data_IF_219899434687
#
_entry.id   IF_219899434687
#
_cell.length_a   1.000
_cell.length_b   1.000
_cell.length_c   1.000
_cell.angle_alpha   90.00
_cell.angle_beta   90.00
_cell.angle_gamma   90.00
#
_symmetry.space_group_name_H-M   'P 1'
#
loop_
_entity.id
_entity.type
_entity.pdbx_description
1 polymer ?
#
# COMPACT_ATOMS: atom_id res chain seq x y z
N UNK A 1 0.27 22.98 -16.72
CA UNK A 1 -0.77 22.07 -16.64
C UNK A 1 -0.92 21.10 -18.23
N UNK A 2 0.20 19.66 -18.09
CA UNK A 2 0.45 19.24 -18.95
C UNK A 2 0.05 17.90 -18.77
N UNK A 3 -0.44 16.68 -19.26
CA UNK A 3 -0.78 15.48 -18.71
C UNK A 3 0.58 15.29 -19.38
N UNK A 4 1.78 14.52 -18.54
CA UNK A 4 2.73 13.40 -19.31
C UNK A 4 2.15 12.06 -20.40
N UNK A 5 2.41 11.97 -21.60
CA UNK A 5 2.00 10.75 -22.02
C UNK A 5 2.49 9.78 -22.01
N UNK A 6 1.94 8.71 -21.35
CA UNK A 6 2.59 7.42 -20.89
C UNK A 6 2.24 6.59 -22.47
N UNK A 7 2.80 7.03 -23.71
CA UNK A 7 2.53 6.00 -24.77
C UNK A 7 2.92 4.27 -24.27
N UNK A 8 1.83 3.63 -24.24
CA UNK A 8 1.98 2.38 -24.00
C UNK A 8 2.20 1.52 -25.89
N UNK A 9 3.26 1.28 -26.27
CA UNK A 9 3.60 0.92 -27.67
C UNK A 9 3.38 -0.47 -27.85
N UNK A 10 2.18 -0.77 -28.30
CA UNK A 10 2.06 -2.14 -29.16
C UNK A 10 3.24 -2.64 -29.77
N UNK A 11 3.53 -4.28 -29.47
CA UNK A 11 3.83 -5.09 -29.94
C UNK A 11 3.01 -5.87 -30.59
N UNK A 12 2.66 -5.65 -31.69
CA UNK A 12 2.12 -6.66 -32.53
C UNK A 12 3.45 -7.58 -33.16
N UNK A 13 3.66 -9.18 -33.33
CA UNK A 13 3.63 -9.85 -34.01
C UNK A 13 3.04 -11.15 -33.53
N UNK A 14 3.25 -12.15 -35.06
CA UNK A 14 3.03 -13.38 -34.80
C UNK A 14 1.91 -14.29 -34.82
N UNK A 15 1.03 -14.42 -35.67
CA UNK A 15 0.44 -14.77 -37.19
C UNK A 15 0.48 -16.28 -36.80
N UNK A 16 -0.93 -16.74 -37.43
CA UNK A 16 -1.22 -17.98 -37.85
C UNK A 16 -1.60 -19.41 -37.23
N UNK A 17 -2.53 -20.56 -37.44
CA UNK A 17 -3.18 -20.53 -39.02
C UNK A 17 -4.98 -20.58 -38.22
N UNK A 18 -5.72 -21.06 -39.04
CA UNK A 18 -7.76 -20.92 -38.75
C UNK A 18 -7.58 -22.63 -39.05
N UNK A 19 -8.53 -23.02 -38.18
CA UNK A 19 -9.80 -24.12 -38.63
C UNK A 19 -10.87 -23.85 -38.82
N UNK A 20 -11.92 -24.39 -39.78
CA UNK A 20 -13.04 -23.92 -40.55
C UNK A 20 -13.82 -25.85 -39.91
N UNK A 21 -15.26 -24.89 -39.73
CA UNK A 21 -16.47 -25.80 -39.99
C UNK A 21 -16.81 -27.14 -40.05
N UNK A 22 -17.53 -27.48 -39.32
CA UNK A 22 -18.65 -28.45 -39.46
C UNK A 22 -19.08 -29.23 -38.92
N UNK A 23 -20.90 -28.84 -38.22
CA UNK A 23 -22.03 -29.10 -38.54
C UNK A 23 -22.48 -30.30 -37.97
N UNK A 24 -23.70 -30.38 -37.63
CA UNK A 24 -24.78 -31.25 -37.02
C UNK A 24 -25.26 -31.69 -35.74
N UNK A 25 -26.34 -30.75 -35.52
CA UNK A 25 -27.88 -31.10 -34.61
C UNK A 25 -28.10 -32.44 -33.76
N UNK A 26 -28.67 -32.09 -32.72
CA UNK A 26 -29.28 -33.17 -32.29
C UNK A 26 -29.92 -32.62 -30.64
N UNK A 27 -31.22 -32.78 -30.67
CA UNK A 27 -32.07 -32.38 -29.56
C UNK A 27 -31.72 -33.55 -28.06
N UNK A 28 -32.57 -33.17 -26.67
CA UNK A 28 -33.68 -32.93 -26.17
C UNK A 28 -33.68 -32.55 -25.46
N UNK A 29 -35.02 -31.74 -24.73
CA UNK A 29 -35.32 -31.47 -23.76
C UNK A 29 -35.34 -32.74 -22.22
N UNK A 30 -35.82 -32.51 -21.15
CA UNK A 30 -36.41 -33.00 -19.91
C UNK A 30 -36.54 -32.34 -18.69
N UNK A 31 -37.44 -31.96 -18.24
CA UNK A 31 -37.89 -31.43 -17.55
C UNK A 31 -37.74 -31.95 -15.86
N UNK A 32 -37.24 -30.72 -14.86
CA UNK A 32 -38.28 -30.68 -13.81
C UNK A 32 -38.65 -32.36 -12.74
N UNK A 33 -37.60 -32.26 -11.35
CA UNK A 33 -38.79 -32.65 -10.20
C UNK A 33 -38.35 -32.13 -9.01
N UNK A 34 -39.25 -31.64 -8.47
CA UNK A 34 -39.16 -30.91 -7.09
C UNK A 34 -39.34 -31.91 -6.17
N UNK A 35 -38.95 -31.89 -4.76
CA UNK A 35 -39.62 -32.40 -3.44
C UNK A 35 -39.36 -31.96 -2.31
N UNK A 36 -40.22 -31.12 -1.98
CA UNK A 36 -40.16 -30.94 -0.44
C UNK A 36 -40.96 -32.18 0.68
N UNK A 37 -40.48 -32.36 1.64
CA UNK A 37 -41.31 -32.62 2.49
C UNK A 37 -40.47 -32.62 3.64
N UNK A 38 -41.41 -31.79 4.70
CA UNK A 38 -41.33 -31.33 6.20
C UNK A 38 -41.82 -32.81 6.80
N UNK A 39 -41.88 -32.98 7.91
CA UNK A 39 -42.60 -33.75 9.32
C UNK A 39 -41.74 -33.75 10.43
N UNK A 40 -42.21 -33.16 11.41
CA UNK A 40 -41.60 -32.78 13.06
C UNK A 40 -42.39 -33.56 13.90
N UNK A 41 -41.68 -34.04 14.71
CA UNK A 41 -42.28 -34.33 16.19
C UNK A 41 -41.21 -35.15 17.23
N UNK A 42 -40.72 -34.91 18.18
CA UNK A 42 -40.67 -34.45 19.88
C UNK A 42 -40.99 -35.44 20.09
N UNK A 43 -40.65 -35.78 21.53
CA UNK A 43 -40.11 -35.20 22.55
C UNK A 43 -39.30 -36.29 23.46
N UNK A 44 -38.04 -36.34 24.16
CA UNK A 44 -37.89 -36.40 25.83
C UNK A 44 -36.67 -35.96 26.63
N UNK A 45 -36.99 -34.91 26.87
CA UNK A 45 -35.72 -33.94 27.99
C UNK A 45 -34.48 -35.36 28.60
N UNK A 46 -33.15 -34.73 28.42
CA UNK A 46 -32.16 -34.86 29.52
C UNK A 46 -31.36 -33.61 29.55
N UNK A 47 -30.67 -32.89 30.75
CA UNK A 47 -30.14 -31.99 30.53
C UNK A 47 -28.83 -32.50 30.45
N UNK A 48 -28.06 -32.07 29.81
CA UNK A 48 -26.67 -32.10 29.92
C UNK A 48 -26.12 -31.06 28.41
N UNK A 49 -25.50 -30.08 29.45
CA UNK A 49 -24.79 -29.12 29.27
C UNK A 49 -23.72 -29.07 27.76
N UNK A 50 -23.89 -29.56 26.51
CA UNK A 50 -22.86 -30.10 25.83
C UNK A 50 -22.71 -28.85 24.71
N UNK A 51 -21.71 -28.35 24.52
CA UNK A 51 -21.57 -27.41 23.55
C UNK A 51 -21.39 -28.01 22.09
N UNK A 52 -22.60 -26.72 21.65
CA UNK A 52 -22.74 -27.17 20.02
C UNK A 52 -21.17 -26.93 19.28
N UNK A 53 -20.39 -27.88 18.67
CA UNK A 53 -19.48 -27.60 17.98
C UNK A 53 -19.59 -26.50 16.37
N UNK A 54 -19.88 -25.48 16.80
CA UNK A 54 -19.76 -24.15 15.79
C UNK A 54 -18.42 -24.84 14.38
N UNK A 55 -18.11 -25.02 13.37
CA UNK A 55 -17.37 -24.81 12.35
C UNK A 55 -15.73 -24.76 13.02
N UNK A 56 -15.05 -24.84 12.93
CA UNK A 56 -13.93 -24.33 13.56
C UNK A 56 -12.88 -23.54 12.08
N UNK A 57 -13.39 -22.24 12.14
CA UNK A 57 -12.57 -21.60 11.41
C UNK A 57 -11.90 -21.27 12.42
N UNK A 58 -10.18 -21.78 12.23
CA UNK A 58 -8.95 -21.39 13.06
C UNK A 58 -8.94 -19.67 13.14
N UNK A 59 -8.93 -19.01 14.23
CA UNK A 59 -8.74 -18.10 14.18
C UNK A 59 -7.61 -17.61 13.89
N UNK A 60 -7.31 -16.52 12.87
CA UNK A 60 -5.96 -15.69 12.70
C UNK A 60 -4.96 -16.32 13.61
N UNK A 61 -3.60 -16.17 13.35
CA UNK A 61 -2.52 -16.38 14.49
C UNK A 61 -2.78 -14.98 15.22
N UNK A 62 -2.89 -14.81 16.28
CA UNK A 62 -2.63 -13.51 17.28
C UNK A 62 -1.25 -13.57 16.91
N UNK A 63 -0.20 -12.58 16.14
CA UNK A 63 1.38 -12.62 16.81
C UNK A 63 1.31 -12.54 18.18
N UNK A 64 2.27 -13.37 18.81
CA UNK A 64 2.69 -13.04 19.71
C UNK A 64 3.83 -12.80 19.81
N UNK A 65 4.27 -11.72 19.84
CA UNK A 65 5.81 -11.18 20.06
C UNK A 65 5.68 -10.01 19.52
N UNK A 66 4.89 -8.97 19.69
CA UNK A 66 5.31 -7.44 19.63
C UNK A 66 6.06 -6.79 20.40
N UNK A 67 7.37 -7.67 19.86
CA UNK A 67 9.03 -6.44 20.19
C UNK A 67 8.46 -5.71 18.76
N UNK A 68 9.18 -4.49 19.19
CA UNK A 68 8.97 -4.11 17.93
C UNK A 68 9.46 -4.05 16.70
N UNK A 69 9.50 -3.98 15.39
CA UNK A 69 10.45 -4.03 14.27
C UNK A 69 11.55 -3.30 14.79
N UNK A 70 12.88 -3.94 14.61
CA UNK A 70 14.35 -2.89 14.89
C UNK A 70 14.28 -2.19 12.94
N UNK A 71 15.27 -1.67 13.08
CA UNK A 71 15.43 -0.65 11.75
C UNK A 71 16.41 -1.02 10.77
N UNK A 72 16.98 -0.82 9.62
CA UNK A 72 15.73 0.06 8.81
C UNK A 72 14.43 -1.42 8.82
N UNK A 73 13.28 -0.61 8.60
CA UNK A 73 12.18 -1.67 8.29
C UNK A 73 11.73 -1.38 7.06
N UNK A 74 11.51 -2.69 5.90
CA UNK A 74 11.49 -2.76 4.72
C UNK A 74 10.44 -2.81 3.84
N UNK A 75 9.42 -2.37 2.96
CA UNK A 75 8.59 -2.61 2.23
C UNK A 75 8.48 -3.27 0.78
N UNK A 76 8.03 -3.53 0.03
CA UNK A 76 7.73 -3.93 -1.33
C UNK A 76 6.33 -3.15 -1.91
N UNK A 77 5.91 -2.77 -2.91
CA UNK A 77 4.91 -2.63 -3.34
C UNK A 77 4.65 -3.13 -4.94
N UNK A 78 3.94 -4.28 -5.34
CA UNK A 78 4.39 -5.05 -6.59
C UNK A 78 2.81 -5.09 -6.78
N UNK A 79 2.69 -4.38 -8.25
CA UNK A 79 1.39 -4.65 -8.67
C UNK A 79 1.15 -5.72 -9.70
N UNK A 80 2.41 -6.24 -10.39
CA UNK A 80 2.42 -6.65 -11.68
C UNK A 80 1.21 -8.18 -11.54
N UNK A 81 0.51 -8.45 -12.38
CA UNK A 81 -0.48 -9.51 -12.26
C UNK A 81 -0.28 -10.68 -12.85
N UNK A 82 1.14 -10.73 -13.92
CA UNK A 82 0.89 -11.88 -14.23
C UNK A 82 2.15 -13.21 -13.86
N UNK A 83 3.07 -12.51 -13.08
CA UNK A 83 3.75 -13.38 -12.36
C UNK A 83 3.95 -12.45 -11.15
N UNK A 84 4.15 -13.33 -9.86
CA UNK A 84 4.31 -12.91 -8.65
C UNK A 84 6.01 -13.61 -8.37
N UNK A 85 6.79 -12.65 -7.62
CA UNK A 85 8.08 -13.05 -7.37
C UNK A 85 7.65 -14.18 -6.36
N UNK A 86 9.22 -15.03 -6.11
CA UNK A 86 8.92 -15.81 -5.00
C UNK A 86 8.68 -15.65 -3.55
N UNK A 87 8.73 -17.02 -2.79
CA UNK A 87 8.02 -16.37 -1.41
C UNK A 87 9.30 -16.15 -0.79
N UNK A 88 10.43 -16.61 -0.88
CA UNK A 88 12.05 -15.92 -0.62
C UNK A 88 11.98 -14.85 -0.85
N UNK A 89 11.64 -14.25 -2.35
CA UNK A 89 11.93 -12.89 -2.53
C UNK A 89 10.93 -12.10 -1.79
N UNK A 90 9.60 -11.97 -1.35
CA UNK A 90 8.82 -11.27 -0.69
C UNK A 90 9.03 -11.37 1.12
N UNK A 91 9.77 -12.59 1.28
CA UNK A 91 10.12 -12.44 2.35
C UNK A 91 11.32 -12.16 3.21
N UNK A 92 12.03 -11.07 1.58
CA UNK A 92 13.17 -9.91 2.22
C UNK A 92 12.36 -8.13 2.88
N UNK A 93 11.22 -8.34 2.74
CA UNK A 93 10.60 -7.41 3.22
C UNK A 93 9.79 -7.67 4.34
N UNK A 94 10.02 -6.55 5.32
CA UNK A 94 9.13 -6.52 6.74
C UNK A 94 7.27 -6.08 6.36
N UNK A 95 6.90 -5.34 5.22
CA UNK A 95 5.66 -5.44 4.95
C UNK A 95 5.85 -5.59 2.89
N UNK A 96 4.53 -6.53 3.00
CA UNK A 96 4.87 -6.75 1.29
C UNK A 96 3.36 -6.39 0.62
N UNK A 97 2.67 -5.63 -0.17
CA UNK A 97 1.81 -5.48 -1.09
C UNK A 97 1.53 -5.54 -2.12
N UNK A 98 0.52 -6.58 -2.28
CA UNK A 98 0.29 -7.16 -3.70
C UNK A 98 -1.36 -7.09 -3.88
N UNK A 99 -1.47 -7.11 -5.15
CA UNK A 99 -3.03 -7.23 -6.17
C UNK A 99 -3.77 -8.63 -5.33
N UNK A 100 -4.95 -7.71 -4.99
CA UNK A 100 -5.80 -8.99 -3.75
C UNK A 100 -6.50 -10.21 -4.60
N UNK A 101 -6.02 -9.95 -6.15
CA UNK A 101 -6.19 -11.15 -6.79
C UNK A 101 -5.28 -12.30 -6.68
N UNK A 102 -4.08 -11.94 -6.19
CA UNK A 102 -2.80 -13.09 -5.54
C UNK A 102 -3.88 -13.74 -5.00
N UNK A 103 -4.53 -13.37 -3.99
CA UNK A 103 -5.10 -14.26 -2.69
C UNK A 103 -5.96 -15.60 -3.43
N UNK A 104 -6.86 -15.81 -4.63
CA UNK A 104 -7.57 -16.96 -5.27
C UNK A 104 -6.48 -17.26 -6.08
N UNK A 105 -5.39 -16.57 -6.91
CA UNK A 105 -4.49 -17.51 -8.00
C UNK A 105 -3.14 -18.55 -7.26
N UNK A 106 -2.96 -17.66 -6.19
CA UNK A 106 -1.63 -18.66 -5.41
C UNK A 106 -2.37 -20.08 -4.32
N UNK A 107 -1.97 -20.60 -4.34
CA UNK A 107 -2.14 -21.57 -3.01
C UNK A 107 -1.64 -21.11 -1.76
N UNK A 108 -2.37 -21.20 -0.56
CA UNK A 108 -2.18 -20.78 0.28
C UNK A 108 -0.78 -21.11 0.99
N UNK A 109 -0.69 -22.13 1.06
CA UNK A 109 0.92 -22.93 1.32
C UNK A 109 2.19 -21.71 0.47
N UNK A 110 1.94 -21.22 -0.64
CA UNK A 110 2.59 -19.97 -0.99
C UNK A 110 2.73 -18.31 0.03
N UNK A 111 1.62 -18.12 1.03
CA UNK A 111 1.64 -17.50 1.95
C UNK A 111 2.36 -17.49 3.02
N UNK A 112 2.39 -18.88 3.54
CA UNK A 112 2.67 -19.88 4.51
C UNK A 112 4.08 -19.69 4.16
N UNK A 113 4.80 -20.20 3.13
CA UNK A 113 6.01 -19.96 2.82
C UNK A 113 6.92 -19.25 3.07
N UNK A 114 5.87 -17.62 2.52
CA UNK A 114 6.59 -16.39 3.51
C UNK A 114 6.76 -16.21 4.39
N UNK A 115 5.80 -16.19 5.19
CA UNK A 115 5.78 -16.32 7.10
C UNK A 115 6.66 -16.84 7.40
N UNK A 116 6.84 -18.54 6.70
CA UNK A 116 7.98 -19.20 7.51
C UNK A 116 9.10 -18.93 6.83
N UNK A 117 9.50 -18.19 6.26
CA UNK A 117 10.88 -17.70 5.39
C UNK A 117 11.45 -16.41 6.33
N UNK A 118 10.25 -15.57 6.63
CA UNK A 118 10.20 -13.91 7.65
C UNK A 118 9.21 -13.83 8.40
N UNK A 119 8.61 -14.21 9.33
CA UNK A 119 7.84 -14.67 10.71
C UNK A 119 7.09 -12.54 10.69
N UNK A 120 8.54 -11.87 10.37
CA UNK A 120 8.24 -10.46 11.01
C UNK A 120 7.25 -10.03 9.67
N UNK A 121 7.17 -10.66 8.01
CA UNK A 121 6.67 -10.02 6.92
C UNK A 121 4.99 -9.76 7.30
N UNK A 122 4.60 -8.72 6.79
CA UNK A 122 3.35 -9.03 6.74
C UNK A 122 2.27 -8.53 5.68
N UNK A 123 1.02 -9.50 5.25
CA UNK A 123 1.08 -9.30 3.77
C UNK A 123 -0.10 -8.54 3.41
N UNK A 124 -0.01 -7.28 2.85
CA UNK A 124 -1.41 -6.32 2.36
C UNK A 124 -2.02 -6.76 1.13
N UNK A 125 -3.21 -7.07 1.18
CA UNK A 125 -3.64 -6.60 -0.28
C UNK A 125 -4.22 -5.22 -0.30
N UNK A 126 -3.54 -4.96 -2.06
CA UNK A 126 -3.86 -4.40 -2.93
C UNK A 126 -5.56 -3.62 -3.17
N UNK A 127 -6.14 -3.09 -2.99
CA UNK A 127 -7.59 -2.86 -3.29
C UNK A 127 -7.61 -1.39 -3.99
N UNK A 128 -8.55 -0.82 -5.02
CA UNK A 128 -8.95 0.16 -5.89
C UNK A 128 -10.28 -0.22 -5.92
N UNK A 129 -10.76 1.04 -5.38
CA UNK A 129 -12.39 0.58 -4.99
C UNK A 129 -12.75 2.01 -5.74
N UNK A 130 -12.06 2.83 -6.10
CA UNK A 130 -11.81 3.86 -7.40
C UNK A 130 -12.50 3.41 -8.86
N UNK A 131 -11.61 2.94 -9.39
CA UNK A 131 -11.50 3.01 -10.81
C UNK A 131 -12.26 2.20 -11.33
N UNK A 132 -13.95 1.80 -11.91
CA UNK A 132 -14.59 0.78 -12.66
C UNK A 132 -13.62 0.71 -13.89
N UNK A 133 -13.82 -0.18 -14.24
CA UNK A 133 -13.09 -0.89 -15.68
C UNK A 133 -14.21 -0.93 -16.51
N UNK A 134 -14.30 0.04 -17.74
CA UNK A 134 -15.18 -0.45 -19.15
C UNK A 134 -15.14 -2.39 -18.97
N UNK A 135 -14.12 -3.13 -18.90
CA UNK A 135 -13.82 -4.55 -19.59
C UNK A 135 -12.97 -5.20 -18.91
N UNK A 136 -13.18 -6.20 -18.01
CA UNK A 136 -11.88 -7.15 -17.67
C UNK A 136 -12.01 -8.63 -18.43
N UNK A 137 -10.50 -9.22 -18.26
CA UNK A 137 -10.67 -10.19 -18.50
C UNK A 137 -11.38 -11.95 -18.21
N UNK A 138 -11.25 -12.90 -17.70
CA UNK A 138 -11.99 -13.62 -17.54
C UNK A 138 -12.05 -13.73 -16.12
N UNK A 139 -13.28 -14.35 -15.65
CA UNK A 139 -13.73 -14.10 -14.11
C UNK A 139 -12.76 -14.94 -13.49
N UNK A 140 -12.33 -16.11 -13.71
CA UNK A 140 -11.46 -16.35 -13.53
C UNK A 140 -10.25 -16.47 -12.63
N UNK A 141 -9.82 -15.17 -14.09
CA UNK A 141 -8.45 -14.52 -13.68
C UNK A 141 -8.58 -13.59 -12.71
N UNK A 142 -9.71 -12.82 -12.82
CA UNK A 142 -9.82 -11.65 -12.59
C UNK A 142 -11.46 -11.43 -11.17
N UNK A 143 -11.21 -12.41 -10.60
CA UNK A 143 -12.36 -13.10 -9.83
C UNK A 143 -13.12 -12.39 -8.46
N UNK A 144 -11.79 -11.38 -7.90
CA UNK A 144 -12.59 -10.20 -6.52
C UNK A 144 -13.06 -9.39 -7.44
N UNK A 145 -12.53 -8.75 -8.43
CA UNK A 145 -12.90 -7.58 -9.13
C UNK A 145 -14.08 -7.65 -10.12
N UNK A 146 -14.39 -9.14 -10.56
CA UNK A 146 -15.88 -9.53 -11.11
C UNK A 146 -16.59 -9.46 -10.14
N UNK A 147 -16.87 -9.63 -9.09
CA UNK A 147 -17.57 -9.54 -7.80
C UNK A 147 -17.66 -8.03 -7.60
N UNK A 148 -16.49 -7.45 -7.57
CA UNK A 148 -16.73 -5.89 -7.26
C UNK A 148 -17.62 -5.23 -7.85
N UNK A 149 -17.23 -5.20 -9.26
CA UNK A 149 -17.83 -4.92 -10.46
C UNK A 149 -18.92 -5.51 -11.38
N UNK A 150 -19.48 -6.54 -10.44
CA UNK A 150 -20.14 -7.38 -10.70
C UNK A 150 -20.31 -7.33 -12.45
N UNK A 151 -19.52 -8.11 -12.79
CA UNK A 151 -19.23 -8.41 -14.18
C UNK A 151 -20.32 -9.67 -14.40
N UNK A 152 -20.76 -10.26 -15.31
CA UNK A 152 -21.81 -11.50 -15.51
C UNK A 152 -20.20 -12.31 -15.92
N UNK A 153 -21.42 -13.32 -16.48
CA UNK A 153 -20.80 -14.80 -17.34
C UNK A 153 -20.13 -14.03 -18.25
N UNK A 154 -20.21 -13.12 -19.57
CA UNK A 154 -20.16 -12.46 -21.22
C UNK A 154 -19.50 -11.38 -20.71
N UNK A 155 -18.72 -10.98 -19.45
CA UNK A 155 -17.74 -10.03 -19.23
C UNK A 155 -18.94 -8.77 -19.57
N UNK A 156 -19.86 -8.40 -18.97
CA UNK A 156 -20.81 -7.26 -18.83
C UNK A 156 -21.13 -6.84 -17.81
N UNK A 157 -20.75 -5.60 -17.12
CA UNK A 157 -20.86 -5.38 -16.31
C UNK A 157 -22.37 -4.95 -15.59
N UNK A 158 -23.06 -5.35 -14.61
CA UNK A 158 -23.96 -4.77 -14.13
C UNK A 158 -23.72 -4.08 -12.98
N UNK A 159 -22.47 -3.31 -13.31
CA UNK A 159 -22.29 -2.03 -12.14
C UNK A 159 -23.94 -0.98 -11.95
N UNK A 160 -23.97 -0.85 -10.62
CA UNK A 160 -25.08 0.77 -11.23
C UNK A 160 -24.95 1.26 -11.24
N UNK A 161 -25.30 1.97 -12.01
CA UNK A 161 -25.12 3.46 -12.89
C UNK A 161 -25.10 4.70 -11.76
N UNK A 162 -25.78 4.33 -10.91
CA UNK A 162 -25.98 5.16 -10.01
C UNK A 162 -25.07 5.18 -8.75
N UNK A 163 -24.02 4.35 -9.44
CA UNK A 163 -22.94 4.21 -8.04
C UNK A 163 -21.67 5.19 -9.10
N UNK A 164 -22.05 5.54 -10.14
CA UNK A 164 -20.48 6.14 -10.83
C UNK A 164 -20.50 7.00 -10.80
N UNK A 165 -19.59 7.83 -11.08
CA UNK A 165 -19.41 9.84 -10.69
C UNK A 165 -19.80 10.19 -11.66
N UNK A 166 -20.74 11.31 -11.98
CA UNK A 166 -21.35 11.62 -13.25
C UNK A 166 -21.34 13.53 -12.85
N UNK A 167 -21.54 13.58 -13.80
CA UNK A 167 -21.53 15.28 -14.12
C UNK A 167 -23.44 15.75 -14.68
N UNK A 168 -24.06 16.27 -14.46
CA UNK A 168 -25.22 16.44 -14.51
C UNK A 168 -25.66 16.30 -15.51
N UNK A 169 -25.17 16.55 -16.70
CA UNK A 169 -25.19 16.37 -18.19
C UNK A 169 -25.27 14.88 -18.43
N UNK A 170 -24.62 13.99 -17.69
CA UNK A 170 -24.37 12.37 -17.77
C UNK A 170 -23.18 12.00 -18.34
N UNK A 171 -22.17 13.09 -18.38
CA UNK A 171 -20.77 12.59 -18.54
C UNK A 171 -20.30 11.60 -17.35
N UNK A 172 -19.16 10.69 -17.90
CA UNK A 172 -18.24 10.22 -16.15
C UNK A 172 -17.72 11.01 -16.05
N UNK A 173 -16.67 10.95 -14.85
CA UNK A 173 -15.62 11.87 -14.21
C UNK A 173 -14.60 10.60 -14.27
N UNK A 174 -13.42 10.67 -14.44
CA UNK A 174 -12.63 9.35 -14.76
C UNK A 174 -11.37 10.03 -14.29
N UNK A 175 -10.25 9.00 -13.23
CA UNK A 175 -9.30 9.49 -12.83
C UNK A 175 -8.26 8.83 -13.60
N UNK A 176 -8.25 8.37 -14.60
CA UNK A 176 -7.63 7.18 -15.20
C UNK A 176 -8.20 7.27 -17.03
N UNK A 177 -7.73 7.51 -18.07
CA UNK A 177 -8.32 7.09 -19.50
C UNK A 177 -9.21 5.55 -19.31
N UNK A 178 -10.24 5.34 -19.95
CA UNK A 178 -10.74 4.48 -20.07
C UNK A 178 -11.38 3.71 -18.92
N UNK A 179 -11.48 4.41 -17.80
CA UNK A 179 -11.98 4.46 -16.82
C UNK A 179 -13.12 4.94 -16.03
N UNK A 180 -13.92 4.22 -15.74
CA UNK A 180 -14.76 5.41 -14.15
C UNK A 180 -14.87 5.51 -13.15
N UNK A 181 -14.71 6.52 -12.55
CA UNK A 181 -14.85 6.76 -11.07
C UNK A 181 -16.15 6.42 -10.61
N UNK A 182 -15.74 6.27 -9.04
CA UNK A 182 -16.98 5.52 -8.54
C UNK A 182 -17.46 6.52 -7.67
N UNK A 183 -18.70 6.86 -6.97
CA UNK A 183 -18.80 8.11 -5.78
C UNK A 183 -18.95 7.19 -4.77
N UNK A 184 -17.95 7.15 -3.93
CA UNK A 184 -17.68 6.89 -2.40
C UNK A 184 -18.44 7.99 -1.73
N UNK A 185 -19.37 8.86 -1.75
CA UNK A 185 -19.82 9.69 -0.90
C UNK A 185 -21.21 9.27 -0.09
N UNK A 186 -21.17 10.20 0.87
CA UNK A 186 -22.78 9.68 1.97
C UNK A 186 -23.67 10.39 0.86
N UNK A 187 -23.78 11.23 0.30
CA UNK A 187 -24.75 11.54 -0.46
C UNK A 187 -24.96 10.77 -1.71
N UNK A 188 -24.32 10.15 -1.99
CA UNK A 188 -24.78 8.93 -3.12
C UNK A 188 -25.77 8.06 -3.38
N UNK A 189 -25.84 8.28 -4.55
CA UNK A 189 -27.62 7.40 -4.23
C UNK A 189 -27.69 5.92 -4.35
N UNK A 190 -28.79 5.44 -3.28
CA UNK A 190 -28.50 4.04 -2.67
C UNK A 190 -29.16 3.20 -3.68
N UNK A 191 -28.62 2.10 -3.76
CA UNK A 191 -29.09 0.86 -4.73
C UNK A 191 -29.34 -0.32 -3.57
N UNK A 192 -30.40 -0.98 -3.68
CA UNK A 192 -30.82 -1.88 -2.95
C UNK A 192 -30.29 -1.23 -1.45
N UNK A 193 -30.94 0.04 -1.01
CA UNK A 193 -30.38 0.44 0.33
C UNK A 193 -29.07 0.71 0.58
N UNK A 194 -28.25 0.58 0.04
CA UNK A 194 -26.70 1.06 0.22
C UNK A 194 -26.07 1.72 -0.94
N UNK A 195 -25.73 2.28 0.17
CA UNK A 195 -24.27 3.54 -0.70
C UNK A 195 -23.48 2.53 -1.12
N UNK A 196 -22.50 3.32 -2.33
CA UNK A 196 -21.64 2.17 -2.98
C UNK A 196 -20.25 2.00 -2.23
N UNK A 197 -19.75 3.15 -1.38
CA UNK A 197 -18.89 3.37 -0.04
C UNK A 197 -19.16 2.02 0.90
N UNK A 198 -20.56 1.76 1.28
CA UNK A 198 -20.72 0.51 2.68
C UNK A 198 -20.81 -0.54 1.66
N UNK A 199 -21.08 -0.88 0.61
CA UNK A 199 -21.08 -1.83 -0.39
C UNK A 199 -19.55 -2.27 -0.87
N UNK A 200 -18.42 -1.72 -1.02
CA UNK A 200 -17.56 -1.64 -1.49
C UNK A 200 -16.44 -1.93 -0.05
N UNK A 201 -16.95 -1.45 1.11
CA UNK A 201 -16.11 -1.97 2.36
C UNK A 201 -16.86 -3.38 2.73
N UNK A 202 -17.92 -3.33 2.69
CA UNK A 202 -18.71 -5.19 2.70
C UNK A 202 -17.71 -6.13 1.30
N UNK A 203 -17.64 -5.22 0.06
CA UNK A 203 -16.79 -6.23 -0.25
C UNK A 203 -15.37 -6.36 0.09
N UNK A 204 -14.75 -5.66 0.19
CA UNK A 204 -13.33 -6.02 1.36
C UNK A 204 -13.28 -6.49 2.11
N UNK A 205 -14.29 -6.73 3.08
CA UNK A 205 -14.50 -7.85 4.23
C UNK A 205 -14.97 -9.36 3.84
N UNK A 206 -15.50 -9.20 2.74
CA UNK A 206 -16.69 -10.40 2.61
C UNK A 206 -15.63 -11.54 1.65
N UNK A 207 -15.19 -10.49 0.68
CA UNK A 207 -14.26 -11.46 -0.49
C UNK A 207 -12.65 -11.00 -0.45
N UNK A 208 -12.39 -9.99 0.37
CA UNK A 208 -10.80 -9.96 0.01
C UNK A 208 -10.20 -10.67 1.54
N UNK A 209 -10.77 -10.18 2.44
CA UNK A 209 -10.00 -10.30 3.96
C UNK A 209 -10.42 -12.00 4.56
N UNK A 210 -11.25 -12.32 3.81
CA UNK A 210 -12.31 -13.59 4.03
C UNK A 210 -11.40 -14.46 3.86
N UNK A 211 -10.44 -14.51 2.62
CA UNK A 211 -9.88 -15.46 2.03
C UNK A 211 -8.88 -16.06 3.59
N UNK A 212 -8.44 -14.84 4.17
CA UNK A 212 -7.69 -15.40 5.41
C UNK A 212 -6.41 -15.57 5.21
N UNK A 213 -5.53 -15.50 3.55
CA UNK A 213 -4.31 -14.91 3.95
C UNK A 213 -3.73 -13.83 3.29
N UNK A 214 -4.03 -12.62 4.61
CA UNK A 214 -3.86 -10.97 4.50
C UNK A 214 -3.78 -10.99 6.04
N UNK A 215 -2.99 -10.12 6.18
CA UNK A 215 -2.94 -9.51 7.59
C UNK A 215 -3.11 -7.93 7.46
N UNK A 216 -3.24 -7.36 5.79
CA UNK A 216 -4.21 -6.11 6.25
C UNK A 216 -4.29 -6.32 4.38
N UNK A 217 -5.05 -4.81 4.58
CA UNK A 217 -5.77 -4.02 3.58
C UNK A 217 -5.04 -3.02 3.04
N UNK A 218 -4.46 -2.66 1.49
CA UNK A 218 -3.79 -1.06 0.96
C UNK A 218 -4.95 -0.53 0.35
N UNK A 219 -5.50 0.42 0.60
CA UNK A 219 -6.57 1.15 -0.01
C UNK A 219 -5.93 1.62 -0.68
N UNK A 220 -6.30 1.76 -1.82
CA UNK A 220 -5.53 3.12 -3.12
C UNK A 220 -6.73 3.95 -3.59
N UNK A 221 -5.89 4.95 -4.26
CA UNK A 221 -7.18 6.03 -4.44
C UNK A 221 -8.30 6.64 -2.96
N UNK A 222 -7.36 6.57 -1.88
CA UNK A 222 -7.85 6.67 -1.17
C UNK A 222 -7.76 7.53 0.14
N UNK A 223 -7.90 9.14 -0.77
CA UNK A 223 -7.52 10.38 -0.20
C UNK A 223 -8.72 10.79 0.16
N UNK A 224 -8.44 12.39 1.37
CA UNK A 224 -9.02 13.29 0.96
C UNK A 224 -9.60 13.71 0.16
N UNK A 225 -8.60 13.79 -0.74
CA UNK A 225 -8.93 14.66 -2.38
C UNK A 225 -8.75 13.50 -3.52
N UNK A 226 -9.41 13.06 -4.87
CA UNK A 226 -8.81 12.49 -5.47
C UNK A 226 -8.40 13.77 -6.50
N UNK A 227 -6.72 13.84 -6.51
CA UNK A 227 -6.27 15.47 -7.40
C UNK A 227 -6.51 14.99 -9.15
N UNK A 228 -6.34 13.77 -9.52
CA UNK A 228 -6.33 13.28 -10.63
C UNK A 228 -7.34 13.33 -11.69
N UNK A 229 -8.60 12.95 -10.55
CA UNK A 229 -10.10 13.24 -11.77
C UNK A 229 -10.00 14.36 -12.39
N UNK A 230 -10.62 14.33 -13.56
CA UNK A 230 -10.58 14.66 -14.78
C UNK A 230 -11.85 15.80 -14.70
N UNK A 231 -12.00 16.40 -13.82
CA UNK A 231 -13.23 17.24 -13.62
C UNK A 231 -12.95 18.14 -12.37
N UNK A 232 -13.43 18.89 -12.01
CA UNK A 232 -13.41 19.83 -10.71
C UNK A 232 -14.73 20.20 -9.91
N UNK A 233 -16.45 19.86 -10.60
CA UNK A 233 -16.93 19.60 -10.06
C UNK A 233 -18.19 17.83 -11.15
N UNK A 234 -19.09 17.69 -10.18
CA UNK A 234 -19.56 16.74 -10.18
C UNK A 234 -20.77 16.38 -9.69
N UNK A 235 -21.93 15.83 -10.12
CA UNK A 235 -23.26 15.12 -9.50
C UNK A 235 -23.44 14.30 -8.31
N UNK A 236 -23.12 14.58 -7.03
CA UNK A 236 -22.74 13.66 -6.20
C UNK A 236 -23.93 12.29 -6.05
N UNK A 237 -25.51 13.71 -6.18
CA UNK A 237 -26.97 12.84 -5.36
C UNK A 237 -27.66 12.48 -6.39
N UNK A 238 -27.47 13.10 -7.54
CA UNK A 238 -28.09 12.90 -8.74
C UNK A 238 -29.37 14.10 -9.18
N UNK A 239 -29.08 15.35 -8.45
CA UNK A 239 -29.90 16.30 -8.48
C UNK A 239 -30.35 17.04 -9.51
N UNK A 240 -29.52 16.93 -10.32
CA UNK A 240 -28.97 17.90 -12.08
C UNK A 240 -28.41 18.82 -12.06
N UNK A 241 -27.65 18.97 -10.64
CA UNK A 241 -26.24 20.00 -10.56
C UNK A 241 -25.08 19.35 -10.37
N UNK A 242 -23.90 19.89 -10.64
CA UNK A 242 -22.56 19.94 -10.15
C UNK A 242 -22.19 20.53 -9.01
N UNK A 243 -21.49 19.76 -8.07
CA UNK A 243 -21.04 20.10 -7.21
C UNK A 243 -19.61 20.70 -7.82
N UNK A 244 -19.10 21.89 -6.69
CA UNK A 244 -17.77 21.91 -6.83
C UNK A 244 -17.13 21.31 -5.89
N UNK A 245 -15.59 20.88 -6.08
CA UNK A 245 -14.86 20.68 -5.69
C UNK A 245 -14.27 20.63 -4.02
N UNK A 246 -14.99 22.15 -3.90
CA UNK A 246 -14.64 22.52 -2.31
C UNK A 246 -16.08 22.61 -1.59
N UNK A 247 -17.21 21.52 -1.77
CA UNK A 247 -18.70 21.19 -1.84
C UNK A 247 -18.17 19.45 -1.63
N UNK A 248 -17.38 18.74 -2.08
CA UNK A 248 -17.38 17.28 -2.41
C UNK A 248 -16.24 16.61 -1.61
N UNK A 249 -14.95 17.15 -1.54
CA UNK A 249 -14.14 16.62 -0.99
C UNK A 249 -12.70 17.10 0.53
N UNK A 250 -12.87 16.66 1.12
CA UNK A 250 -11.91 17.32 2.71
C UNK A 250 -13.43 16.54 3.66
N UNK A 251 -12.20 16.76 5.07
CA UNK A 251 -12.59 16.60 6.19
C UNK A 251 -13.83 15.84 6.74
N UNK A 252 -14.65 17.12 6.89
CA UNK A 252 -16.38 16.63 7.01
C UNK A 252 -17.31 16.94 5.65
N UNK A 253 -16.65 16.68 4.77
CA UNK A 253 -17.36 16.75 3.29
C UNK A 253 -17.89 15.58 2.73
N UNK A 254 -18.99 15.59 1.94
CA UNK A 254 -19.35 14.57 1.71
C UNK A 254 -19.02 12.84 0.71
N UNK A 255 -17.42 14.16 0.65
CA UNK A 255 -16.36 12.42 0.07
C UNK A 255 -15.80 12.02 1.83
N UNK A 256 -15.42 13.02 2.25
CA UNK A 256 -14.46 12.26 3.60
C UNK A 256 -15.20 11.38 4.73
N UNK A 257 -16.51 12.41 4.70
CA UNK A 257 -18.08 10.98 5.71
C UNK A 257 -18.29 9.67 4.90
N UNK A 258 -18.29 9.48 3.90
CA UNK A 258 -18.40 8.12 3.34
C UNK A 258 -17.63 7.32 3.15
N UNK A 259 -15.89 7.63 2.89
CA UNK A 259 -14.87 7.42 3.54
C UNK A 259 -14.59 6.59 4.94
N UNK A 260 -15.39 7.54 5.48
CA UNK A 260 -15.04 7.29 6.78
C UNK A 260 -15.91 6.43 7.77
N UNK A 261 -17.62 6.33 6.51
CA UNK A 261 -18.43 5.34 6.78
C UNK A 261 -17.33 3.97 6.33
N UNK A 262 -16.77 3.77 5.78
CA UNK A 262 -16.19 2.44 4.79
C UNK A 262 -15.55 2.36 5.72
N UNK A 263 -14.35 3.30 6.09
CA UNK A 263 -13.36 2.63 7.19
C UNK A 263 -13.83 1.97 8.77
N UNK A 264 -14.74 2.68 9.37
CA UNK A 264 -15.89 2.62 9.88
C UNK A 264 -16.25 0.72 10.73
N UNK A 265 -16.62 0.20 9.04
CA UNK A 265 -17.26 -0.66 8.82
C UNK A 265 -16.04 -1.60 8.23
N UNK A 266 -15.12 -1.84 7.47
CA UNK A 266 -14.30 -2.08 7.55
C UNK A 266 -13.14 -2.52 9.22
N UNK A 267 -13.32 -1.62 9.76
CA UNK A 267 -12.47 -1.73 11.11
C UNK A 267 -12.97 -2.87 11.85
N UNK A 268 -14.71 -2.61 12.57
CA UNK A 268 -15.85 -3.19 12.86
C UNK A 268 -15.78 -4.34 12.53
N UNK A 269 -15.77 -5.10 11.27
CA UNK A 269 -15.31 -6.10 10.92
C UNK A 269 -14.05 -7.11 11.06
N UNK A 270 -13.31 -6.07 10.77
CA UNK A 270 -11.96 -6.87 10.87
C UNK A 270 -10.81 -5.89 12.06
N UNK A 271 -11.00 -6.42 13.34
CA UNK A 271 -10.14 -5.40 14.02
C UNK A 271 -9.16 -5.19 14.71
N UNK A 272 -8.63 -6.62 13.94
CA UNK A 272 -6.83 -6.28 13.55
C UNK A 272 -6.01 -6.61 12.45
N UNK A 273 -6.99 -6.34 11.45
CA UNK A 273 -6.38 -5.49 10.35
C UNK A 273 -5.01 -4.83 9.95
N UNK A 274 -4.20 -4.81 9.52
CA UNK A 274 -3.53 -3.10 9.28
C UNK A 274 -4.08 -2.85 7.86
N UNK A 275 -4.67 -1.45 8.34
CA UNK A 275 -5.76 -0.73 7.09
C UNK A 275 -4.53 0.43 6.86
N UNK A 276 -4.34 0.65 5.70
CA UNK A 276 -3.18 1.59 5.53
C UNK A 276 -3.92 2.31 3.74
N UNK A 277 -4.21 3.74 3.84
CA UNK A 277 -4.97 4.46 2.62
C UNK A 277 -3.32 4.95 1.90
N UNK A 278 -3.46 5.25 0.71
CA UNK A 278 -2.58 5.64 -0.27
C UNK A 278 -2.81 7.40 -0.36
N UNK A 279 -2.07 8.42 -0.48
CA UNK A 279 -2.52 9.48 -0.29
C UNK A 279 -2.37 10.17 1.01
N UNK A 280 -3.28 11.58 0.22
CA UNK A 280 -3.37 12.60 1.56
C UNK A 280 -4.28 12.13 2.92
N UNK A 281 -5.27 11.38 2.69
CA UNK A 281 -6.23 10.53 3.68
C UNK A 281 -5.94 11.33 5.09
N UNK A 282 -6.45 12.10 5.93
CA UNK A 282 -7.12 12.19 6.98
C UNK A 282 -7.14 11.43 7.99
N UNK A 283 -6.37 10.93 9.03
CA UNK A 283 -6.67 9.72 9.88
C UNK A 283 -7.69 10.12 11.11
N UNK A 284 -8.50 9.03 11.25
CA UNK A 284 -9.58 9.68 12.43
C UNK A 284 -9.81 8.46 12.87
N UNK A 285 -9.96 8.47 14.70
CA UNK A 285 -10.88 7.77 15.52
C UNK A 285 -9.62 6.04 15.91
N UNK A 286 -8.66 6.23 14.80
CA UNK A 286 -8.09 5.03 14.60
C UNK A 286 -8.26 3.90 13.80
N UNK A 287 -9.19 4.32 12.89
CA UNK A 287 -9.66 3.38 11.95
C UNK A 287 -8.53 2.91 10.87
N UNK A 288 -7.67 3.69 10.63
CA UNK A 288 -6.37 3.41 10.24
C UNK A 288 -5.38 3.15 10.26
N UNK A 289 -4.34 2.23 10.37
CA UNK A 289 -3.10 2.08 10.74
C UNK A 289 -2.19 3.04 10.12
N UNK A 290 -2.25 3.68 9.27
CA UNK A 290 -1.39 4.24 8.64
C UNK A 290 -1.73 5.41 7.27
N UNK A 291 -0.50 5.62 6.54
CA UNK A 291 -0.16 5.83 5.10
C UNK A 291 0.48 5.35 4.01
N UNK A 292 -0.02 5.94 3.19
CA UNK A 292 1.41 5.49 2.15
C UNK A 292 1.97 7.33 1.48
N UNK A 293 3.04 6.68 1.03
CA UNK A 293 3.38 8.33 -0.25
C UNK A 293 4.06 7.64 -1.32
N UNK A 294 3.52 8.20 -2.35
CA UNK A 294 3.86 7.85 -3.75
C UNK A 294 4.72 8.50 -4.20
N UNK A 295 6.43 8.62 -4.61
CA UNK A 295 7.00 9.08 -5.16
C UNK A 295 7.72 9.96 -3.93
N UNK A 296 7.44 9.80 -2.68
CA UNK A 296 7.86 10.25 -1.71
C UNK A 296 9.31 11.20 -2.06
N UNK A 297 9.36 12.23 -1.70
CA UNK A 297 10.80 13.53 -2.02
C UNK A 297 11.47 12.74 -3.19
N UNK A 298 11.17 12.36 -4.21
CA UNK A 298 11.79 12.64 -5.42
C UNK A 298 12.62 13.81 -5.54
N UNK A 299 13.71 14.25 -5.79
CA UNK A 299 14.65 15.11 -6.38
C UNK A 299 14.22 15.30 -8.21
N UNK A 300 13.73 14.50 -8.56
CA UNK A 300 13.20 14.36 -10.20
C UNK A 300 11.76 14.64 -10.59
N UNK A 301 11.13 14.85 -9.41
CA UNK A 301 9.76 14.87 -9.23
C UNK A 301 9.59 16.41 -9.22
N UNK A 302 8.69 17.24 -9.39
CA UNK A 302 8.38 18.91 -9.87
C UNK A 302 8.04 19.76 -8.79
N UNK A 303 8.19 18.75 -7.49
CA UNK A 303 8.02 19.19 -6.28
C UNK A 303 9.30 19.01 -5.46
N UNK A 304 9.41 20.21 -4.38
CA UNK A 304 10.79 20.30 -3.60
C UNK A 304 10.71 18.77 -2.45
N UNK A 305 11.98 17.86 -2.73
CA UNK A 305 11.74 16.83 -1.64
C UNK A 305 11.50 17.19 0.06
N UNK A 306 12.06 18.52 0.39
CA UNK A 306 11.92 18.85 1.37
C UNK A 306 10.72 19.45 2.25
N UNK A 307 9.74 19.77 1.17
CA UNK A 307 8.50 19.70 1.60
C UNK A 307 7.96 18.54 1.75
N UNK A 308 8.06 16.80 1.29
CA UNK A 308 7.57 15.86 1.30
C UNK A 308 7.92 15.06 2.79
N UNK A 309 9.04 15.96 2.73
CA UNK A 309 9.89 15.20 4.13
C UNK A 309 9.21 16.29 5.54
N UNK A 310 8.91 17.55 5.23
CA UNK A 310 7.91 17.96 6.23
C UNK A 310 7.26 17.59 6.50
N UNK A 311 5.94 17.22 5.61
CA UNK A 311 4.94 16.41 5.39
C UNK A 311 4.70 15.16 5.66
N UNK A 312 5.47 14.66 5.55
CA UNK A 312 5.55 13.31 6.32
C UNK A 312 5.84 12.60 7.65
N UNK A 313 6.80 13.79 8.02
CA UNK A 313 6.91 14.00 9.38
C UNK A 313 5.89 14.30 10.29
N UNK A 314 4.83 15.42 9.80
CA UNK A 314 4.29 16.36 10.72
C UNK A 314 2.80 15.24 10.52
N UNK A 315 2.36 14.32 9.62
CA UNK A 315 1.36 13.44 9.38
C UNK A 315 1.54 12.00 9.82
N UNK A 316 3.07 12.45 10.50
CA UNK A 316 3.31 10.44 10.88
C UNK A 316 3.88 10.80 12.31
N UNK A 317 4.22 11.57 13.04
CA UNK A 317 4.71 12.11 14.20
C UNK A 317 3.21 12.53 15.37
N UNK A 318 2.34 12.50 14.79
CA UNK A 318 0.92 12.92 14.89
C UNK A 318 -0.04 12.42 14.65
N UNK A 319 -0.68 11.24 15.18
CA UNK A 319 -1.60 10.61 14.13
C UNK A 319 -2.84 9.72 15.07
N UNK A 320 -4.00 10.27 14.59
CA UNK A 320 -5.08 9.46 15.11
C UNK A 320 -5.38 7.89 14.74
N UNK A 321 -3.96 7.28 13.86
CA UNK A 321 -3.63 6.46 13.80
C UNK A 321 -3.46 5.61 14.55
N UNK A 322 -3.60 3.67 14.26
CA UNK A 322 -3.90 2.74 15.35
C UNK A 322 -2.60 2.31 15.55
N UNK A 323 -2.18 2.25 16.63
CA UNK A 323 -0.67 1.64 16.84
C UNK A 323 -0.48 0.36 17.28
N UNK A 324 0.76 -0.52 16.78
CA UNK A 324 1.94 0.22 16.15
C UNK A 324 1.71 0.65 14.72
N UNK A 325 2.01 2.19 14.06
CA UNK A 325 1.26 2.71 13.16
C UNK A 325 2.31 2.17 12.05
N UNK A 326 1.82 2.36 11.01
CA UNK A 326 2.27 1.67 9.72
C UNK A 326 2.31 3.11 8.89
N UNK A 327 3.46 3.93 8.76
CA UNK A 327 3.99 5.15 7.42
C UNK A 327 4.71 4.20 6.28
N UNK A 328 4.67 4.43 5.10
CA UNK A 328 5.10 3.43 4.21
C UNK A 328 5.44 4.83 2.90
N UNK A 329 6.69 4.93 2.89
CA UNK A 329 7.15 5.96 1.79
C UNK A 329 7.54 4.88 0.39
N UNK A 330 6.95 5.45 -1.14
CA UNK A 330 7.15 4.37 -1.82
C UNK A 330 7.90 5.01 -3.10
N UNK A 331 8.59 4.69 -3.44
CA UNK A 331 9.96 5.20 -4.93
C UNK A 331 9.85 4.22 -5.78
N UNK A 332 10.11 4.98 -7.33
CA UNK A 332 10.90 4.51 -8.44
C UNK A 332 11.81 5.05 -8.21
N UNK A 333 12.93 3.78 -8.35
CA UNK A 333 14.30 3.99 -8.67
C UNK A 333 15.12 3.96 -10.34
N UNK A 334 13.80 3.17 -11.45
CA UNK A 334 13.93 3.39 -12.69
C UNK A 334 15.00 2.01 -13.00
N UNK A 335 15.23 2.07 -14.06
CA UNK A 335 15.82 0.63 -15.07
C UNK A 335 17.21 0.48 -14.82
N UNK A 336 17.74 0.77 -13.92
CA UNK A 336 19.16 0.49 -13.78
C UNK A 336 19.31 1.10 -12.32
N UNK A 337 18.55 -0.03 -11.55
CA UNK A 337 18.22 0.40 -9.64
C UNK A 337 19.68 -0.03 -9.00
N UNK A 338 20.69 -0.57 -9.71
CA UNK A 338 21.75 -0.85 -9.28
C UNK A 338 22.95 -0.14 -9.49
N UNK A 339 22.81 1.33 -10.72
CA UNK A 339 23.65 2.10 -11.26
C UNK A 339 24.00 3.16 -9.87
N UNK A 340 25.17 3.67 -9.38
CA UNK A 340 25.65 4.84 -8.68
C UNK A 340 24.57 5.40 -8.46
N UNK A 341 24.08 6.07 -9.82
CA UNK A 341 23.30 7.53 -9.60
C UNK A 341 21.92 6.74 -9.11
N UNK A 342 21.16 5.54 -9.11
CA UNK A 342 20.27 5.38 -8.60
C UNK A 342 20.45 4.64 -6.97
N UNK A 343 21.43 4.33 -6.88
CA UNK A 343 21.54 3.83 -5.44
C UNK A 343 22.20 4.92 -4.25
N UNK A 344 22.34 6.37 -5.44
CA UNK A 344 22.70 7.44 -4.50
C UNK A 344 21.19 8.23 -4.07
N UNK A 345 19.90 7.95 -5.17
CA UNK A 345 18.81 8.35 -4.54
C UNK A 345 18.10 7.26 -3.81
N UNK A 346 18.28 6.03 -3.77
CA UNK A 346 18.08 4.97 -2.96
C UNK A 346 18.45 5.00 -1.67
N UNK A 347 19.66 5.23 -1.11
CA UNK A 347 19.71 5.73 0.16
C UNK A 347 19.21 7.34 0.27
N UNK A 348 18.98 8.15 -0.46
CA UNK A 348 18.08 9.59 -0.22
C UNK A 348 16.84 8.73 0.57
N UNK A 349 16.13 8.30 -0.42
CA UNK A 349 14.73 7.83 -0.08
C UNK A 349 14.31 7.21 1.55
N UNK A 350 15.27 6.16 1.47
CA UNK A 350 15.34 5.05 3.03
C UNK A 350 16.00 6.13 3.96
N UNK A 351 17.21 7.08 3.71
CA UNK A 351 17.86 7.72 5.10
C UNK A 351 16.52 8.99 5.17
N UNK A 352 16.05 9.17 4.26
CA UNK A 352 14.78 10.25 4.58
C UNK A 352 13.24 10.02 5.71
N UNK A 353 13.13 7.97 4.99
CA UNK A 353 11.92 7.43 5.37
C UNK A 353 12.42 7.58 6.82
N UNK A 354 13.57 7.18 7.32
CA UNK A 354 14.55 7.27 8.62
C UNK A 354 14.42 8.03 9.14
N UNK A 355 14.20 9.21 9.09
CA UNK A 355 13.62 10.63 9.85
C UNK A 355 12.42 9.94 10.85
N UNK A 356 11.44 9.36 10.16
CA UNK A 356 10.41 8.52 11.14
C UNK A 356 10.45 7.01 11.26
N UNK A 357 9.26 6.42 11.89
CA UNK A 357 9.72 5.25 12.29
C UNK A 357 9.08 4.21 11.01
N UNK A 358 9.03 4.84 9.45
CA UNK A 358 8.29 4.39 8.63
C UNK A 358 9.03 3.16 8.12
N UNK A 359 8.11 2.17 6.94
CA UNK A 359 8.59 1.40 5.82
C UNK A 359 9.23 2.18 4.74
N UNK A 360 9.89 1.97 3.67
CA UNK A 360 10.55 2.24 2.99
C UNK A 360 10.28 0.80 1.46
N UNK A 361 9.71 1.22 0.85
CA UNK A 361 8.85 0.41 -0.47
C UNK A 361 9.65 0.77 -1.54
N UNK A 362 10.87 0.48 -2.02
CA UNK A 362 11.78 0.40 -3.45
C UNK A 362 11.10 -0.09 -4.93
N UNK A 363 11.20 -0.10 -5.87
CA UNK A 363 10.76 -0.60 -6.58
C UNK A 363 11.68 -0.06 -7.93
N UNK A 364 11.66 -0.96 -9.34
CA UNK A 364 12.30 -0.39 -10.63
C UNK A 364 11.72 1.08 -10.97
N UNK A 365 11.66 0.07 -12.83
CA UNK A 365 10.90 1.46 -13.29
C UNK A 365 9.21 1.20 -12.85
N UNK A 366 8.78 0.36 -13.01
CA UNK A 366 7.41 -0.03 -13.00
C UNK A 366 7.06 -0.52 -11.80
N UNK A 367 5.72 -1.17 -11.57
CA UNK A 367 5.19 -1.86 -10.19
C UNK A 367 5.56 -3.19 -10.48
N UNK A 368 6.23 -3.73 -11.32
CA UNK A 368 6.41 -5.43 -11.25
C UNK A 368 8.19 -5.83 -11.22
N UNK A 369 8.49 -4.77 -10.33
CA UNK A 369 10.37 -5.04 -10.54
C UNK A 369 10.76 -4.61 -8.72
N UNK A 370 10.48 -5.44 -8.05
CA UNK A 370 11.16 -5.52 -6.79
C UNK A 370 12.47 -5.07 -6.49
N UNK A 371 12.82 -3.93 -5.81
CA UNK A 371 13.73 -3.60 -5.43
C UNK A 371 14.95 -3.90 -4.48
N UNK A 372 16.16 -4.19 -4.20
CA UNK A 372 17.03 -4.37 -2.91
C UNK A 372 18.20 -3.97 -2.77
N UNK A 373 18.48 -3.15 -1.92
CA UNK A 373 19.84 -2.68 -1.85
C UNK A 373 20.56 -3.14 -0.62
N UNK A 374 21.83 -2.37 -0.43
CA UNK A 374 22.33 -3.51 0.71
C UNK A 374 21.98 -2.24 1.86
N UNK A 375 22.18 -1.28 1.98
CA UNK A 375 21.09 -0.30 3.15
C UNK A 375 20.16 -1.12 3.94
N UNK A 376 19.18 -2.06 3.17
CA UNK A 376 18.34 -2.36 3.98
C UNK A 376 18.49 -3.59 4.61
N UNK A 377 19.77 -4.67 4.67
CA UNK A 377 19.99 -5.40 5.32
C UNK A 377 21.28 -5.12 5.49
N UNK A 378 22.02 -4.18 6.03
CA UNK A 378 23.33 -3.95 6.34
C UNK A 378 24.64 -4.07 5.39
N UNK A 379 24.43 -4.43 3.76
CA UNK A 379 25.25 -5.83 3.31
C UNK A 379 25.15 -7.13 4.18
N UNK A 380 24.09 -7.59 4.07
CA UNK A 380 23.95 -8.87 4.57
C UNK A 380 24.35 -8.66 6.00
N UNK A 381 24.50 -7.72 6.59
CA UNK A 381 24.09 -8.12 8.60
C UNK A 381 22.63 -8.78 9.09
N UNK A 382 21.73 -8.73 7.91
CA UNK A 382 20.13 -9.10 8.31
C UNK A 382 19.67 -7.87 8.68
N UNK A 383 18.12 -8.01 8.49
CA UNK A 383 17.00 -6.99 8.81
C UNK A 383 17.01 -6.40 10.48
N UNK A 384 16.92 -5.51 10.23
CA UNK A 384 16.67 -4.35 11.89
C UNK A 384 18.15 -4.20 12.45
N UNK A 385 19.55 -4.91 11.64
CA UNK A 385 20.50 -4.25 12.35
C UNK A 385 21.16 -3.05 12.60
N UNK A 386 20.26 -2.14 12.42
CA UNK A 386 20.46 -0.74 13.62
C UNK A 386 20.08 -0.62 14.81
N UNK A 387 18.74 -1.73 15.10
CA UNK A 387 18.46 -1.49 16.29
C UNK A 387 17.62 -0.70 16.49
N UNK A 388 16.79 -0.24 17.91
CA UNK A 388 16.28 0.79 18.32
C UNK A 388 16.76 2.23 18.03
N UNK A 389 15.49 3.11 17.70
CA UNK A 389 15.95 4.30 17.64
C UNK A 389 16.36 5.20 18.96
N UNK A 390 17.30 6.08 18.98
CA UNK A 390 17.09 6.31 20.26
C UNK A 390 16.52 7.45 20.40
N UNK A 391 15.37 8.02 19.43
CA UNK A 391 14.60 9.23 19.28
C UNK A 391 13.19 8.59 18.52
N UNK A 392 12.14 7.49 19.12
CA UNK A 392 11.19 7.14 18.45
C UNK A 392 10.06 8.33 17.95
N UNK A 393 9.58 8.07 17.20
CA UNK A 393 8.79 8.86 16.65
C UNK A 393 8.97 10.54 16.81
N UNK A 394 10.06 11.02 16.30
CA UNK A 394 10.20 12.37 16.29
C UNK A 394 9.34 13.34 15.91
N UNK A 395 9.09 14.45 16.44
CA UNK A 395 8.15 15.32 15.89
C UNK A 395 9.31 16.10 15.05
N UNK A 396 8.26 17.08 14.16
CA UNK A 396 9.13 18.42 13.09
C UNK A 396 10.72 19.14 14.23
N UNK A 397 9.90 19.59 15.11
CA UNK A 397 10.27 20.47 16.15
C UNK A 397 11.62 19.56 16.48
N UNK A 398 11.70 18.18 17.15
CA UNK A 398 12.73 17.16 17.46
C UNK A 398 13.80 17.63 16.01
N UNK A 399 13.42 16.99 14.64
CA UNK A 399 14.11 16.74 13.65
C UNK A 399 14.97 18.22 13.45
N UNK A 400 14.47 19.40 13.25
CA UNK A 400 14.81 20.56 13.07
C UNK A 400 15.73 20.87 14.26
N UNK A 401 15.33 20.61 15.38
CA UNK A 401 16.72 21.05 16.17
C UNK A 401 17.65 21.12 15.94
N UNK A 402 18.70 21.59 16.14
CA UNK A 402 20.21 21.60 16.09
C UNK A 402 20.57 20.34 16.88
N UNK A 403 21.64 19.42 16.58
CA UNK A 403 21.46 17.91 16.60
C UNK A 403 23.10 18.25 17.90
N UNK A 404 22.39 17.59 19.12
CA UNK A 404 23.33 17.76 20.17
C UNK A 404 23.86 16.55 21.21
N UNK A 405 23.50 15.32 20.62
CA UNK A 405 24.72 14.25 20.70
C UNK A 405 23.52 13.28 21.34
N UNK A 406 22.75 14.10 22.74
CA UNK A 406 22.20 13.40 23.29
C UNK A 406 20.51 12.74 22.80
N UNK A 407 19.86 13.39 22.24
CA UNK A 407 18.23 13.59 21.69
C UNK A 407 18.55 12.18 20.43
N UNK A 408 19.51 11.92 20.20
CA UNK A 408 19.38 11.22 18.85
C UNK A 408 19.01 11.23 17.52
N UNK A 409 18.51 12.60 17.54
CA UNK A 409 18.13 13.36 16.15
C UNK A 409 18.48 14.64 16.24
N UNK A 410 18.39 15.63 14.76
CA UNK A 410 18.44 16.82 14.27
C UNK A 410 19.56 17.27 13.84
N UNK A 411 19.28 18.37 13.30
CA UNK A 411 20.47 19.20 12.37
C UNK A 411 21.70 19.40 12.44
N UNK A 412 22.52 18.62 11.69
CA UNK A 412 24.11 18.64 11.47
C UNK A 412 24.78 19.55 11.02
N UNK A 413 23.78 20.57 9.62
CA UNK A 413 24.20 21.13 8.56
C UNK A 413 22.39 21.51 7.97
N UNK A 414 22.58 22.88 7.75
CA UNK A 414 21.79 23.32 6.63
C UNK A 414 20.98 21.75 5.94
N UNK A 415 19.74 21.98 6.60
CA UNK A 415 19.29 20.50 5.32
C UNK A 415 20.10 19.52 5.54
N UNK A 416 20.60 18.99 6.68
CA UNK A 416 21.50 18.17 6.93
C UNK A 416 20.83 17.21 8.04
N UNK A 417 20.39 16.13 7.96
CA UNK A 417 19.53 15.66 9.34
C UNK A 417 20.32 14.38 10.08
N UNK A 418 20.57 14.08 11.17
CA UNK A 418 21.00 12.91 11.69
C UNK A 418 19.99 11.91 12.69
N UNK A 419 19.75 10.85 12.51
CA UNK A 419 19.04 10.16 13.11
C UNK A 419 20.16 8.83 13.96
N UNK A 420 20.15 8.74 15.32
CA UNK A 420 20.74 7.79 15.64
C UNK A 420 19.52 6.57 16.21
N UNK A 421 20.71 5.21 16.07
CA UNK A 421 19.93 3.87 16.53
C UNK A 421 21.15 3.44 17.56
N UNK A 422 20.76 2.45 18.38
CA UNK A 422 21.50 1.70 18.99
C UNK A 422 23.18 1.50 18.67
N UNK A 423 22.28 0.64 16.98
CA UNK A 423 24.51 -0.22 16.46
C UNK A 423 24.41 1.02 15.35
N UNK A 424 23.73 2.46 15.23
CA UNK A 424 24.05 2.96 13.87
C UNK A 424 23.76 4.72 13.90
N UNK A 425 23.80 5.06 13.12
CA UNK A 425 23.60 6.51 12.43
C UNK A 425 22.90 6.75 11.04
N UNK A 426 22.05 7.75 10.78
CA UNK A 426 21.28 7.59 9.60
C UNK A 426 22.08 8.86 9.65
N UNK A 427 22.27 9.18 8.23
CA UNK A 427 22.22 11.10 7.37
C UNK A 427 21.54 11.09 6.14
N UNK A 428 20.64 12.16 6.02
CA UNK A 428 20.07 12.39 5.27
C UNK A 428 20.44 14.06 4.39
N UNK A 429 21.15 14.21 3.47
CA UNK A 429 20.97 15.61 2.98
C UNK A 429 20.01 15.51 1.89
N UNK A 430 19.37 16.87 2.21
CA UNK A 430 17.90 17.63 1.18
C UNK A 430 18.33 18.46 0.78
N UNK A 431 19.30 18.91 0.43
CA UNK A 431 19.83 20.07 -0.14
C UNK A 431 20.46 19.44 -1.41
N UNK A 432 20.11 20.55 -2.19
CA UNK A 432 21.03 20.38 -3.66
C UNK A 432 22.86 20.71 -3.81
N UNK A 433 23.33 21.17 -2.66
CA UNK A 433 24.49 21.07 -2.32
C UNK A 433 25.08 19.98 -1.94
N UNK A 434 26.74 19.40 -1.66
CA UNK A 434 27.01 18.68 -0.91
C UNK A 434 27.70 19.10 0.39
N UNK A 435 27.41 18.46 1.56
CA UNK A 435 27.86 18.98 2.64
C UNK A 435 29.09 17.71 3.50
N UNK A 436 29.63 18.28 4.35
CA UNK A 436 30.65 17.98 5.36
C UNK A 436 30.08 18.22 6.43
N UNK A 437 29.95 16.56 7.12
CA UNK A 437 29.94 16.56 8.36
C UNK A 437 30.91 15.77 9.00
N UNK A 438 30.80 16.36 10.84
CA UNK A 438 31.97 15.77 11.42
C UNK A 438 31.10 14.82 12.51
N UNK A 439 31.25 13.52 12.71
CA UNK A 439 30.02 12.71 13.02
C UNK A 439 30.21 12.92 14.89
N UNK A 440 31.31 13.31 15.45
CA UNK A 440 31.27 13.26 16.63
C UNK A 440 32.15 11.97 17.72
N UNK A 441 32.11 11.30 16.90
CA UNK A 441 32.78 9.89 17.22
C UNK A 441 33.59 8.94 15.71
N UNK A 442 34.26 8.07 16.07
CA UNK A 442 34.42 6.94 14.78
C UNK A 442 33.00 6.11 14.48
N UNK A 443 33.07 5.99 13.40
CA UNK A 443 31.79 5.45 12.50
C UNK A 443 32.67 4.09 11.80
N UNK A 444 31.85 3.06 11.26
CA UNK A 444 32.11 2.64 10.11
C UNK A 444 31.02 1.91 9.04
N UNK A 445 31.55 2.39 7.95
CA UNK A 445 31.02 2.28 6.59
C UNK A 445 30.04 0.77 6.76
N UNK A 446 29.05 0.62 6.07
CA UNK A 446 28.59 -0.82 5.59
C UNK A 446 29.41 -1.96 4.80
N UNK A 447 29.46 -2.77 4.60
CA UNK A 447 30.39 -3.90 3.37
C UNK A 447 29.68 -4.10 2.64
N UNK A 448 29.49 -3.45 1.33
CA UNK A 448 27.91 -3.82 0.38
C UNK A 448 28.70 -4.43 -0.62
N UNK A 449 28.11 -5.01 -1.69
CA UNK A 449 27.97 -5.68 -2.79
C UNK A 449 27.34 -4.38 -4.05
N UNK A 450 26.55 -3.82 -4.04
CA UNK A 450 25.62 -2.85 -5.20
C UNK A 450 26.53 -1.42 -5.05
N UNK A 451 27.42 -1.51 -4.26
CA UNK A 451 27.78 0.33 -4.24
C UNK A 451 28.85 0.16 -2.68
N UNK A 452 30.06 -0.92 -3.58
CA UNK A 452 31.37 -0.67 -3.03
C UNK A 452 32.26 0.57 -2.14
N UNK A 453 32.22 1.31 -3.51
CA UNK A 453 32.52 2.88 -2.90
C UNK A 453 32.34 3.34 -2.01
N UNK A 454 31.15 3.49 -1.52
CA UNK A 454 30.04 4.01 -0.65
C UNK A 454 30.40 3.32 0.18
N UNK A 455 30.08 1.78 0.36
CA UNK A 455 29.96 0.54 1.06
C UNK A 455 31.22 -0.37 1.66
N UNK A 456 32.47 0.74 1.75
CA UNK A 456 33.50 -0.21 1.54
C UNK A 456 34.63 -0.68 3.20
N UNK A 457 33.31 -0.67 3.63
CA UNK A 457 33.93 -1.00 5.59
C UNK A 457 34.61 0.12 5.69
N UNK A 458 35.43 0.98 5.93
CA UNK A 458 36.46 1.72 6.22
C UNK A 458 35.44 2.35 7.51
N UNK A 459 36.48 2.92 8.41
CA UNK A 459 36.33 3.32 9.44
C UNK A 459 36.73 5.11 8.89
N UNK A 460 35.45 5.88 9.71
CA UNK A 460 35.56 7.20 9.60
C UNK A 460 34.99 8.35 10.57
N UNK A 461 35.52 9.65 10.76
CA UNK A 461 34.74 10.85 11.69
C UNK A 461 34.31 11.46 11.00
N UNK A 462 34.41 11.96 10.24
CA UNK A 462 33.79 12.82 9.23
C UNK A 462 33.23 12.35 7.77
N UNK A 463 32.09 12.61 7.09
CA UNK A 463 31.70 12.26 6.22
C UNK A 463 31.25 13.19 5.30
N UNK A 464 31.06 13.16 3.66
CA UNK A 464 31.39 13.61 2.45
C UNK A 464 29.27 13.23 1.87
N UNK A 465 28.24 14.33 2.38
CA UNK A 465 27.52 13.17 1.35
C UNK A 465 26.67 14.27 0.42
N UNK A 466 26.74 13.60 -0.61
CA UNK A 466 26.36 14.20 -1.92
C UNK A 466 25.19 15.16 -1.77
N UNK A 467 24.47 15.79 -2.54
CA UNK A 467 23.42 16.75 -2.97
C UNK A 467 22.17 15.44 -2.87
N UNK A 468 21.30 15.68 -2.16
CA UNK A 468 19.65 14.42 -1.97
C UNK A 468 20.60 13.43 -1.97
N UNK A 469 21.24 12.56 -1.24
CA UNK A 469 21.63 11.56 -0.81
C UNK A 469 21.94 11.52 0.78
N UNK A 470 21.93 10.38 1.20
CA UNK A 470 22.91 10.18 2.49
C UNK A 470 23.15 8.65 2.74
N UNK A 471 23.58 8.22 4.04
CA UNK A 471 24.49 7.38 4.29
C UNK A 471 24.14 6.87 5.77
N UNK A 472 24.32 5.64 5.86
CA UNK A 472 23.98 4.16 6.63
C UNK A 472 25.27 4.49 7.19
N UNK A 473 25.89 5.05 8.80
CA UNK A 473 26.81 4.21 9.62
C UNK A 473 26.70 3.46 10.74
N UNK A 474 27.90 2.55 11.17
CA UNK A 474 27.90 1.61 12.59
C UNK A 474 28.28 1.79 13.12
N UNK A 475 28.09 2.19 14.24
CA UNK A 475 29.33 2.45 15.30
C UNK A 475 29.83 1.14 15.13
N UNK A 476 31.29 1.44 15.43
CA UNK A 476 32.07 0.47 16.16
C UNK A 476 31.90 -0.31 17.17
N UNK A 477 31.43 -1.49 17.56
CA UNK A 477 30.84 -1.87 18.60
C UNK A 477 32.44 -2.38 19.59
N UNK A 478 32.33 -1.74 20.62
CA UNK A 478 33.26 -2.17 21.41
C UNK A 478 33.54 -4.21 21.59
#
# INVERSE_FOLDING_TARGET
MSPLEISLRRTDDNRHPPWKSEHVIGSTMWQRRVQRSCVTLAVALLASVAGCSTSDGVPPPVPSDAGLLTFPRTATYFLFQHDLPTAQELAQYDVVVIDNEWGHRMPRDFFDDVRAANPRTRLLAYVNLIDHPDRLGSEEYWRNRYRLWQFDSHGESQFPDEWLAKRADGTVVSEWPDTSMSNLTDQGPRVDGLSFGRYAADWVVDTVWSQGVWDGIFLDVWGDRIYSADSDRWDIDRNGTDEADAQIYGEDMPWGRGIEEAERIMRDRMPTALLVANGDRTLRDRQLDGRAWENFADPRAERDPRFDIEQYIRLTARGDHREPGLAMTINKLGPQPSSERELTRARFFLTATLLQDGYWAPMGSDYGEPAYIDEMDGGGLGSGYLGDPIAPNPTLAHVEAQYSGTAGIGMVAPNVFRRDFDHGIVLVNSSDEPATVALGGTFRHLTGTADPETNDGSTTDRVTIRSYSGVVLLRNSQ
#
